data_IF_719325846700
#
_entry.id   IF_719325846700
#
_cell.length_a   1.000
_cell.length_b   1.000
_cell.length_c   1.000
_cell.angle_alpha   90.00
_cell.angle_beta   90.00
_cell.angle_gamma   90.00
#
_symmetry.space_group_name_H-M   'P 1'
#
loop_
_entity.id
_entity.type
_entity.pdbx_description
1 polymer ?
#
# COMPACT_ATOMS: atom_id res chain seq x y z
N UNK A 1 26.17 -14.40 17.77
CA UNK A 1 25.24 -14.37 19.10
C UNK A 1 23.59 -13.84 18.74
N UNK A 2 22.88 -14.25 19.92
CA UNK A 2 21.43 -13.96 19.67
C UNK A 2 21.25 -12.50 19.58
N UNK A 3 20.27 -12.16 18.92
CA UNK A 3 19.69 -10.40 19.35
C UNK A 3 19.11 -10.93 20.86
N UNK A 4 19.75 -9.52 21.53
CA UNK A 4 18.73 -9.67 22.52
C UNK A 4 17.55 -8.07 22.53
N UNK A 5 16.51 -8.57 23.52
CA UNK A 5 15.49 -7.21 22.83
C UNK A 5 15.38 -6.58 24.45
N UNK A 6 15.40 -5.48 24.42
CA UNK A 6 15.29 -4.58 25.63
C UNK A 6 13.91 -3.57 25.46
N UNK A 7 13.57 -3.57 26.73
CA UNK A 7 11.86 -2.52 26.31
C UNK A 7 12.79 -1.00 27.42
N UNK A 8 12.58 -0.03 26.46
CA UNK A 8 12.89 1.14 26.67
C UNK A 8 11.44 2.26 26.59
N UNK A 9 11.39 2.54 28.02
CA UNK A 9 10.44 3.61 28.40
C UNK A 9 11.05 5.42 27.85
N UNK A 10 10.46 5.64 27.08
CA UNK A 10 10.72 7.29 26.84
C UNK A 10 9.70 8.34 27.35
N UNK A 11 10.21 9.08 27.83
CA UNK A 11 9.66 9.85 28.69
C UNK A 11 9.89 11.44 28.69
N UNK A 12 10.92 11.20 27.20
CA UNK A 12 11.62 12.56 27.12
C UNK A 12 11.72 12.96 25.76
N UNK A 13 12.12 14.01 24.71
CA UNK A 13 12.64 14.31 23.56
C UNK A 13 13.50 13.63 23.43
N UNK A 14 14.71 13.51 24.85
CA UNK A 14 16.24 13.02 24.41
C UNK A 14 16.14 12.11 25.35
N UNK A 15 16.45 10.99 25.72
CA UNK A 15 16.82 10.58 26.80
C UNK A 15 18.05 9.27 26.19
N UNK A 16 19.21 8.98 26.92
CA UNK A 16 20.31 8.64 26.86
C UNK A 16 20.37 7.04 27.45
N UNK A 17 20.16 5.79 27.24
CA UNK A 17 20.38 4.71 27.67
C UNK A 17 21.92 3.69 28.05
N UNK A 18 22.10 3.45 28.73
CA UNK A 18 23.52 2.55 29.03
C UNK A 18 22.95 1.37 28.83
N UNK A 19 23.22 0.37 28.31
CA UNK A 19 23.69 -1.27 27.84
C UNK A 19 25.13 -1.53 28.72
N UNK A 20 24.87 -2.76 29.62
CA UNK A 20 25.69 -3.10 30.17
C UNK A 20 26.26 -4.62 29.82
N UNK A 21 27.62 -5.01 29.30
CA UNK A 21 28.19 -5.96 29.06
C UNK A 21 28.28 -6.35 27.53
N UNK A 22 28.37 -5.58 26.92
CA UNK A 22 28.64 -6.14 25.29
C UNK A 22 30.44 -5.99 24.81
N UNK A 23 30.92 -7.04 24.98
CA UNK A 23 32.33 -7.24 24.43
C UNK A 23 32.57 -6.79 23.08
N UNK A 24 31.14 -7.07 22.53
CA UNK A 24 31.23 -6.65 20.49
C UNK A 24 29.34 -6.35 19.96
N UNK A 25 29.31 -5.16 20.17
CA UNK A 25 28.15 -4.75 19.46
C UNK A 25 28.57 -4.52 18.26
N UNK A 26 27.61 -5.27 17.09
CA UNK A 26 28.05 -5.25 15.88
C UNK A 26 26.35 -4.23 15.24
N UNK A 27 25.07 -4.20 16.09
CA UNK A 27 24.18 -3.37 15.84
C UNK A 27 23.38 -2.85 16.25
N UNK A 28 22.75 -1.94 16.90
CA UNK A 28 20.91 -1.59 16.93
C UNK A 28 20.56 -0.90 16.66
N UNK A 29 19.22 -1.51 16.44
CA UNK A 29 17.49 -1.62 16.29
C UNK A 29 16.88 -0.82 17.24
N UNK A 30 16.30 0.46 16.62
CA UNK A 30 15.15 0.89 17.14
C UNK A 30 13.64 0.39 16.92
N UNK A 31 12.53 -0.12 17.69
CA UNK A 31 11.35 -0.40 17.20
C UNK A 31 11.50 -1.54 16.10
N UNK A 32 12.37 -2.53 15.83
CA UNK A 32 12.24 -3.29 14.75
C UNK A 32 11.06 -4.18 13.94
N UNK A 33 9.97 -4.32 15.35
CA UNK A 33 9.22 -4.64 14.38
C UNK A 33 7.55 -3.49 14.32
N UNK A 34 8.11 -2.20 14.39
CA UNK A 34 7.01 -1.09 13.98
C UNK A 34 6.33 -1.34 14.98
N UNK A 35 6.27 -1.42 16.09
CA UNK A 35 5.21 -1.50 16.88
C UNK A 35 4.93 -0.16 17.48
N UNK A 36 5.80 0.79 17.39
CA UNK A 36 5.82 2.17 18.25
C UNK A 36 4.64 3.14 17.33
N UNK A 37 3.57 3.25 17.10
CA UNK A 37 3.03 4.52 16.59
C UNK A 37 3.93 5.56 16.40
N UNK A 38 4.70 6.01 15.33
CA UNK A 38 5.49 7.16 15.27
C UNK A 38 5.10 7.53 13.63
N UNK A 39 5.65 8.33 13.37
CA UNK A 39 5.66 9.01 11.91
C UNK A 39 7.30 8.20 11.54
N UNK A 40 7.00 7.10 10.63
CA UNK A 40 8.71 6.88 9.87
C UNK A 40 9.11 7.94 9.36
N UNK A 41 10.46 8.10 9.00
CA UNK A 41 11.30 8.00 8.57
C UNK A 41 11.09 7.93 6.76
N UNK A 42 11.81 8.91 6.29
CA UNK A 42 11.76 8.45 4.29
C UNK A 42 12.30 7.08 4.56
N UNK A 43 13.94 6.80 5.05
CA UNK A 43 14.71 6.20 4.91
C UNK A 43 13.67 5.16 5.52
N UNK A 44 13.14 4.65 6.16
CA UNK A 44 11.90 3.25 6.75
C UNK A 44 11.19 3.38 5.75
N UNK A 45 11.00 3.90 4.65
CA UNK A 45 9.59 3.34 3.97
C UNK A 45 10.16 3.66 2.75
N UNK A 46 10.78 2.33 2.25
CA UNK A 46 10.86 1.53 0.89
C UNK A 46 9.83 2.09 -0.53
N UNK A 47 10.33 2.77 -1.70
CA UNK A 47 9.35 3.44 -2.60
C UNK A 47 8.32 2.02 -2.99
N UNK A 48 7.68 2.16 -3.15
CA UNK A 48 6.57 0.82 -3.72
C UNK A 48 5.68 1.46 -5.18
N UNK A 49 5.03 0.32 -5.44
CA UNK A 49 4.41 0.54 -6.40
C UNK A 49 2.82 1.34 -6.47
N UNK A 50 2.22 1.17 -4.77
CA UNK A 50 1.36 2.27 -4.35
C UNK A 50 2.00 3.48 -4.76
N UNK A 51 3.19 3.72 -3.95
CA UNK A 51 3.82 5.26 -4.27
C UNK A 51 3.64 6.12 -5.90
N UNK A 52 3.92 5.62 -6.24
CA UNK A 52 4.04 5.62 -7.86
C UNK A 52 2.34 5.98 -8.23
N UNK A 53 1.47 4.92 -8.28
CA UNK A 53 -0.19 5.09 -8.30
C UNK A 53 -0.93 6.32 -7.67
N UNK A 54 -0.24 6.29 -6.15
CA UNK A 54 -0.31 7.48 -5.69
C UNK A 54 -0.46 8.92 -6.21
N UNK A 55 0.65 9.07 -6.82
CA UNK A 55 1.56 10.83 -7.54
C UNK A 55 0.06 11.27 -7.79
N UNK A 56 0.80 12.26 -7.17
CA UNK A 56 -0.55 13.27 -8.26
C UNK A 56 -0.11 14.17 -9.65
N UNK A 57 1.61 13.93 -10.03
CA UNK A 57 1.91 14.27 -11.01
C UNK A 57 2.68 12.93 -11.63
N UNK A 58 2.43 12.61 -12.39
CA UNK A 58 3.54 11.26 -13.43
C UNK A 58 3.59 11.40 -14.80
N UNK A 59 5.19 10.78 -14.74
CA UNK A 59 5.07 10.81 -16.33
C UNK A 59 5.59 9.68 -16.80
N UNK A 60 5.47 9.23 -18.09
CA UNK A 60 5.44 7.66 -18.63
C UNK A 60 6.38 8.31 -20.13
N UNK A 61 7.95 7.32 -19.46
CA UNK A 61 8.74 7.17 -20.74
C UNK A 61 8.45 6.19 -21.35
N UNK A 62 8.17 6.25 -22.75
CA UNK A 62 8.22 5.09 -23.60
C UNK A 62 8.99 5.02 -24.22
N UNK A 63 9.50 3.71 -24.51
CA UNK A 63 10.78 3.38 -25.78
C UNK A 63 10.15 3.75 -27.20
N UNK A 64 10.96 3.10 -28.13
CA UNK A 64 10.34 3.67 -29.66
C UNK A 64 9.59 2.63 -29.81
N UNK A 65 9.42 0.94 -29.43
CA UNK A 65 9.14 -0.01 -29.76
C UNK A 65 7.68 0.08 -29.18
N UNK A 66 6.80 -0.81 -29.71
CA UNK A 66 5.34 -1.69 -29.45
C UNK A 66 4.72 -0.14 -28.93
N UNK A 67 5.30 1.15 -29.23
CA UNK A 67 3.77 2.47 -28.80
C UNK A 67 3.01 2.17 -28.39
N UNK A 68 2.14 1.77 -29.23
CA UNK A 68 0.60 1.72 -29.25
C UNK A 68 0.02 0.99 -27.63
N UNK A 69 1.06 -0.75 -27.27
CA UNK A 69 0.61 -1.13 -25.67
C UNK A 69 1.45 -0.21 -25.13
N UNK A 70 2.19 0.10 -25.28
CA UNK A 70 2.71 1.41 -24.05
C UNK A 70 1.73 2.38 -23.34
N UNK A 71 1.34 3.19 -24.72
CA UNK A 71 0.50 4.20 -24.52
C UNK A 71 -1.09 3.70 -23.60
N UNK A 72 -1.65 2.54 -24.38
CA UNK A 72 -2.49 2.06 -23.46
C UNK A 72 -2.34 2.03 -22.03
N UNK A 73 -0.75 1.21 -22.05
CA UNK A 73 -0.41 1.04 -20.37
C UNK A 73 -0.53 2.65 -19.46
N UNK A 74 0.02 3.48 -20.33
CA UNK A 74 -0.09 4.85 -19.80
C UNK A 74 -1.15 5.53 -19.36
N UNK A 75 -1.73 5.03 -20.12
CA UNK A 75 -3.38 5.98 -20.19
C UNK A 75 -4.29 5.36 -18.91
N UNK A 76 -4.31 3.92 -18.57
CA UNK A 76 -5.14 3.09 -18.03
C UNK A 76 -4.58 3.23 -16.82
N UNK A 77 -2.63 3.87 -16.36
CA UNK A 77 -1.98 3.66 -15.35
C UNK A 77 -2.01 5.30 -14.68
N UNK A 78 -2.55 6.08 -15.94
CA UNK A 78 -2.62 7.89 -15.74
C UNK A 78 -3.72 7.99 -14.77
N UNK A 79 -5.00 7.50 -15.63
CA UNK A 79 -6.19 7.36 -15.24
C UNK A 79 -6.68 9.03 -14.28
N UNK A 80 -6.60 9.10 -13.45
CA UNK A 80 -6.79 10.23 -12.31
C UNK A 80 -5.52 11.55 -11.87
N UNK A 81 -4.14 10.83 -12.14
CA UNK A 81 -3.55 11.54 -12.00
C UNK A 81 -3.28 12.59 -13.27
N UNK A 82 -2.61 13.99 -12.77
CA UNK A 82 -1.51 14.65 -13.92
C UNK A 82 -0.80 14.26 -14.76
N UNK A 83 -1.09 13.53 -15.83
CA UNK A 83 0.09 12.44 -16.01
C UNK A 83 0.31 13.41 -17.99
N UNK A 84 1.55 12.71 -17.91
CA UNK A 84 2.20 13.18 -19.42
C UNK A 84 3.00 11.74 -19.77
N UNK A 85 2.85 11.76 -21.37
CA UNK A 85 3.52 10.88 -21.92
C UNK A 85 4.62 11.28 -22.88
N UNK A 86 6.09 10.98 -22.06
CA UNK A 86 7.29 11.29 -23.00
C UNK A 86 7.58 10.63 -24.04
N UNK A 87 8.31 10.59 -25.13
CA UNK A 87 9.39 9.59 -25.62
C UNK A 87 10.59 9.73 -25.16
N UNK A 88 11.21 8.49 -25.19
CA UNK A 88 13.10 8.36 -24.55
C UNK A 88 14.08 9.16 -25.45
N UNK A 89 13.62 9.35 -26.33
CA UNK A 89 14.29 9.95 -27.78
C UNK A 89 14.08 11.38 -27.09
N UNK A 90 12.91 11.60 -26.90
CA UNK A 90 12.35 13.38 -26.60
C UNK A 90 13.27 14.31 -25.54
N UNK A 91 14.12 13.31 -24.38
CA UNK A 91 14.73 13.88 -23.79
C UNK A 91 15.70 13.60 -22.83
N UNK A 92 16.48 14.26 -22.38
CA UNK A 92 17.92 14.07 -22.17
C UNK A 92 17.99 13.65 -20.89
N UNK A 93 16.95 13.51 -19.49
CA UNK A 93 17.14 13.28 -18.22
C UNK A 93 15.68 12.86 -17.65
N UNK A 94 15.59 12.04 -16.53
CA UNK A 94 14.31 12.31 -16.07
C UNK A 94 13.45 13.22 -15.63
N UNK A 95 12.30 13.78 -15.18
CA UNK A 95 11.66 14.86 -14.51
C UNK A 95 11.77 14.98 -13.45
N UNK A 96 12.64 15.77 -12.44
CA UNK A 96 12.98 15.87 -11.28
C UNK A 96 11.19 16.45 -10.49
N UNK A 97 10.36 16.87 -11.05
CA UNK A 97 9.40 17.50 -10.43
C UNK A 97 8.32 16.65 -10.57
N UNK A 98 7.80 15.30 -10.59
CA UNK A 98 6.61 14.29 -10.48
C UNK A 98 7.72 12.97 -10.70
N UNK A 99 6.58 12.04 -10.54
CA UNK A 99 7.27 10.40 -10.26
C UNK A 99 7.17 10.23 -11.89
N UNK A 100 7.91 8.85 -12.28
CA UNK A 100 8.39 8.87 -13.60
C UNK A 100 7.79 7.07 -13.56
N UNK A 101 7.80 6.56 -14.82
CA UNK A 101 7.43 5.15 -15.27
C UNK A 101 8.46 5.32 -16.17
N UNK A 102 9.44 4.18 -16.15
CA UNK A 102 10.34 3.99 -17.42
C UNK A 102 10.07 2.45 -18.01
N UNK A 103 9.38 2.42 -18.92
CA UNK A 103 8.46 1.66 -19.72
C UNK A 103 9.47 0.82 -21.02
N UNK A 104 9.38 -0.51 -21.10
CA UNK A 104 10.06 -1.70 -21.68
C UNK A 104 11.86 -1.25 -21.46
N UNK A 105 12.44 -2.42 -21.64
CA UNK A 105 13.63 -2.71 -21.70
C UNK A 105 14.57 -1.94 -22.73
N UNK A 106 14.84 -1.47 -23.71
CA UNK A 106 15.28 -0.74 -24.70
C UNK A 106 15.26 0.10 -24.12
N UNK A 107 14.58 0.75 -23.05
CA UNK A 107 14.62 2.50 -22.82
C UNK A 107 15.77 2.70 -22.17
N UNK A 108 16.27 3.67 -22.62
CA UNK A 108 17.64 4.47 -22.88
C UNK A 108 17.85 5.10 -20.71
N UNK A 109 16.72 4.95 -20.31
CA UNK A 109 16.49 5.69 -18.86
C UNK A 109 16.35 4.40 -17.61
N UNK A 110 16.67 3.25 -18.60
CA UNK A 110 16.41 2.01 -17.49
C UNK A 110 18.05 1.77 -16.54
N UNK A 111 18.38 2.34 -16.98
CA UNK A 111 20.01 2.23 -16.32
C UNK A 111 20.28 3.15 -15.11
N UNK A 112 19.00 4.28 -15.31
CA UNK A 112 18.88 5.71 -14.15
C UNK A 112 18.15 4.69 -12.56
N UNK A 113 17.00 3.63 -13.11
CA UNK A 113 16.59 2.61 -12.29
C UNK A 113 17.27 1.58 -11.75
N UNK A 114 18.20 1.01 -12.44
CA UNK A 114 18.54 0.16 -11.79
C UNK A 114 20.12 0.57 -10.76
N UNK A 115 20.45 2.31 -11.39
CA UNK A 115 21.73 2.68 -10.72
C UNK A 115 20.64 3.25 -9.33
N UNK A 116 19.48 3.74 -9.48
CA UNK A 116 18.68 4.15 -7.80
C UNK A 116 18.28 3.12 -7.01
N UNK A 117 18.16 1.91 -7.62
CA UNK A 117 18.33 0.26 -6.91
C UNK A 117 19.10 -0.13 -6.52
N UNK A 118 20.73 0.43 -6.64
CA UNK A 118 21.42 -0.79 -6.82
C UNK A 118 21.82 -0.74 -4.99
N UNK A 119 21.38 0.09 -4.19
CA UNK A 119 21.67 -0.09 -2.72
C UNK A 119 20.77 -1.27 -2.26
N UNK A 120 19.79 -1.64 -2.94
CA UNK A 120 19.13 -2.96 -2.47
C UNK A 120 19.52 -4.43 -3.01
N UNK A 121 20.88 -4.11 -3.81
CA UNK A 121 21.17 -5.44 -4.54
C UNK A 121 20.51 -5.86 -5.68
N UNK A 122 20.02 -4.97 -6.07
CA UNK A 122 19.76 -5.18 -7.60
C UNK A 122 20.51 -4.66 -8.81
N UNK A 123 20.53 -5.71 -9.72
CA UNK A 123 21.92 -5.53 -10.69
C UNK A 123 21.50 -6.48 -11.91
N UNK A 124 21.58 -5.48 -13.20
CA UNK A 124 21.48 -6.03 -14.30
C UNK A 124 22.25 -7.51 -14.45
N UNK A 125 21.52 -8.48 -15.10
CA UNK A 125 22.18 -9.37 -15.72
C UNK A 125 21.58 -9.72 -17.32
N UNK A 126 23.06 -10.41 -18.25
CA UNK A 126 22.94 -10.62 -19.67
C UNK A 126 21.38 -10.95 -20.35
N UNK A 127 20.71 -11.76 -19.45
CA UNK A 127 19.17 -12.05 -20.09
C UNK A 127 18.33 -12.37 -18.68
N UNK A 128 18.39 -11.17 -18.08
CA UNK A 128 17.61 -10.88 -16.82
C UNK A 128 18.13 -10.02 -15.73
N UNK A 129 17.68 -10.12 -14.13
CA UNK A 129 17.76 -9.02 -13.46
C UNK A 129 18.17 -9.83 -11.99
N UNK A 130 18.76 -9.56 -11.25
CA UNK A 130 19.01 -10.37 -9.71
C UNK A 130 18.26 -9.51 -8.88
N UNK A 131 17.44 -9.99 -8.19
CA UNK A 131 16.57 -9.77 -7.17
C UNK A 131 16.46 -10.04 -5.76
N UNK A 132 16.65 -9.84 -4.53
CA UNK A 132 17.24 -10.35 -3.50
C UNK A 132 17.79 -11.96 -3.09
N UNK A 133 19.02 -12.00 -4.06
CA UNK A 133 19.42 -12.84 -3.82
C UNK A 133 19.10 -14.04 -4.79
N UNK A 134 18.26 -13.65 -5.92
CA UNK A 134 17.67 -14.51 -6.98
C UNK A 134 17.80 -13.99 -7.91
N UNK A 135 17.96 -14.92 -9.34
CA UNK A 135 18.10 -14.44 -10.72
C UNK A 135 16.72 -15.12 -11.04
N UNK A 136 16.14 -13.55 -12.37
CA UNK A 136 14.88 -13.51 -12.43
C UNK A 136 15.02 -13.21 -14.58
N UNK A 137 14.93 -13.95 -15.31
CA UNK A 137 15.26 -14.13 -16.35
C UNK A 137 14.11 -13.41 -16.49
N UNK A 138 14.48 -12.78 -18.34
CA UNK A 138 13.43 -11.94 -19.07
C UNK A 138 12.52 -12.51 -19.66
N UNK A 139 13.23 -13.81 -20.41
CA UNK A 139 12.47 -14.86 -21.17
C UNK A 139 10.65 -14.92 -20.41
N UNK A 140 9.66 -14.70 -21.50
CA UNK A 140 8.02 -15.20 -20.79
C UNK A 140 7.83 -14.48 -19.57
N UNK A 141 8.61 -13.24 -19.26
CA UNK A 141 8.11 -12.51 -17.85
C UNK A 141 7.75 -11.04 -18.16
N UNK A 142 7.23 -10.50 -17.15
CA UNK A 142 6.76 -9.22 -17.19
C UNK A 142 7.78 -9.12 -15.71
N UNK A 143 8.43 -8.14 -15.58
CA UNK A 143 8.94 -7.46 -14.52
C UNK A 143 8.81 -5.51 -14.15
N UNK A 144 8.75 -5.60 -12.60
CA UNK A 144 8.60 -4.12 -11.98
C UNK A 144 9.07 -4.39 -11.15
N UNK A 145 9.77 -2.34 -10.95
CA UNK A 145 10.92 -2.70 -10.32
C UNK A 145 10.79 -0.98 -9.75
N UNK A 146 10.84 -0.51 -8.46
CA UNK A 146 10.60 0.60 -8.03
C UNK A 146 11.64 1.33 -7.12
N UNK A 147 11.97 2.20 -7.36
CA UNK A 147 13.28 3.23 -6.64
C UNK A 147 12.70 4.23 -6.41
N UNK A 148 13.62 5.18 -5.68
CA UNK A 148 13.86 6.46 -5.26
C UNK A 148 14.13 7.38 -6.55
N UNK A 149 13.45 8.15 -6.48
CA UNK A 149 14.27 9.03 -7.96
C UNK A 149 15.41 9.45 -7.44
N UNK A 150 16.54 9.62 -8.58
CA UNK A 150 17.94 9.71 -8.41
C UNK A 150 18.29 11.03 -8.11
N UNK A 151 17.21 12.22 -8.68
CA UNK A 151 17.41 13.76 -8.24
C UNK A 151 16.40 13.57 -7.75
N UNK A 152 15.50 13.53 -6.95
CA UNK A 152 14.38 14.02 -5.80
C UNK A 152 14.23 13.01 -5.29
N UNK A 153 14.10 12.16 -4.12
CA UNK A 153 14.22 11.02 -3.16
C UNK A 153 12.85 11.54 -2.48
N UNK A 154 12.19 12.32 -2.38
CA UNK A 154 10.55 12.68 -2.43
C UNK A 154 9.59 12.13 -3.43
N UNK A 155 10.06 11.85 -4.30
CA UNK A 155 9.44 10.74 -5.73
C UNK A 155 10.04 9.48 -6.19
N UNK A 156 8.83 8.91 -6.53
CA UNK A 156 9.28 7.29 -6.50
C UNK A 156 9.82 7.41 -8.40
N UNK A 157 10.64 6.51 -8.83
CA UNK A 157 10.88 5.76 -10.06
C UNK A 157 10.36 4.48 -10.12
N UNK A 158 9.93 4.10 -11.51
CA UNK A 158 9.41 3.05 -12.08
C UNK A 158 10.09 2.36 -13.32
N UNK A 159 10.49 0.98 -13.07
CA UNK A 159 10.54 0.46 -14.39
C UNK A 159 9.72 -0.54 -14.66
N UNK A 160 8.84 -0.91 -15.64
CA UNK A 160 8.10 -2.06 -16.29
C UNK A 160 8.69 -2.75 -17.62
N UNK A 161 9.05 -3.68 -17.27
CA UNK A 161 9.59 -4.90 -18.39
C UNK A 161 8.10 -5.96 -18.89
N UNK A 162 7.58 -5.63 -19.74
CA UNK A 162 6.95 -6.87 -20.36
C UNK A 162 7.40 -7.72 -21.54
N UNK A 163 7.99 -8.96 -21.56
CA UNK A 163 8.46 -9.74 -22.69
C UNK A 163 7.74 -9.48 -24.32
N UNK A 164 6.62 -10.79 -23.70
CA UNK A 164 5.47 -10.76 -24.40
C UNK A 164 4.51 -9.65 -24.50
N UNK A 165 4.23 -8.68 -25.17
CA UNK A 165 3.18 -7.81 -25.47
C UNK A 165 1.62 -8.25 -24.92
N UNK A 166 1.55 -9.84 -25.55
CA UNK A 166 0.24 -10.85 -25.21
C UNK A 166 -0.22 -10.39 -23.29
N UNK A 167 0.77 -10.41 -22.83
CA UNK A 167 0.44 -9.94 -21.35
C UNK A 167 0.49 -8.84 -20.42
N UNK A 168 -0.04 -7.63 -21.43
CA UNK A 168 0.14 -6.54 -21.49
C UNK A 168 -1.78 -6.22 -20.49
N UNK A 169 -2.43 -6.85 -21.34
CA UNK A 169 -3.77 -6.50 -21.00
C UNK A 169 -3.80 -7.36 -18.98
N UNK A 170 -3.34 -8.33 -18.98
CA UNK A 170 -2.86 -9.33 -17.74
C UNK A 170 -2.28 -7.91 -16.95
N UNK A 171 -1.44 -7.45 -17.21
CA UNK A 171 -0.26 -6.63 -16.40
C UNK A 171 -1.39 -5.21 -16.01
N UNK A 172 -1.97 -4.21 -16.92
CA UNK A 172 -2.78 -3.25 -16.50
C UNK A 172 -3.54 -3.83 -15.83
N UNK A 173 -4.52 -4.55 -15.85
CA UNK A 173 -5.35 -5.28 -14.37
C UNK A 173 -4.92 -5.64 -13.37
N UNK A 174 -3.85 -6.40 -13.31
CA UNK A 174 -3.24 -7.29 -12.09
C UNK A 174 -2.32 -5.96 -11.24
N UNK A 175 -1.04 -5.18 -12.08
CA UNK A 175 -0.35 -4.33 -11.27
C UNK A 175 -1.08 -3.60 -9.90
N UNK A 176 -1.77 -2.58 -10.34
CA UNK A 176 -2.63 -2.23 -9.53
C UNK A 176 -3.03 -2.55 -8.25
N UNK A 177 -3.09 -3.94 -7.90
CA UNK A 177 -3.70 -4.54 -6.65
C UNK A 177 -2.10 -5.36 -6.08
N UNK A 178 -0.96 -4.64 -6.49
CA UNK A 178 0.41 -4.68 -5.99
C UNK A 178 0.88 -4.09 -5.29
N UNK A 179 0.04 -2.98 -4.88
CA UNK A 179 0.30 -1.55 -4.51
C UNK A 179 1.88 -1.33 -3.54
N UNK A 180 1.66 -2.45 -2.73
CA UNK A 180 2.49 -2.58 -1.37
C UNK A 180 4.28 -3.29 -1.72
N UNK A 181 4.42 -3.83 -2.96
CA UNK A 181 5.10 -3.90 -3.41
C UNK A 181 6.53 -3.06 -4.08
N UNK A 182 7.59 -3.57 -3.61
CA UNK A 182 8.66 -2.79 -4.31
C UNK A 182 9.62 -3.32 -6.00
N UNK A 183 8.90 -4.73 -5.76
CA UNK A 183 9.42 -5.31 -6.86
C UNK A 183 8.46 -6.54 -7.01
N UNK A 184 8.92 -7.09 -8.76
CA UNK A 184 7.56 -7.60 -8.99
C UNK A 184 8.04 -8.51 -10.25
N UNK A 185 7.85 -9.94 -10.53
CA UNK A 185 7.67 -10.26 -11.86
C UNK A 185 6.50 -11.14 -11.67
N UNK A 186 6.44 -11.67 -13.08
CA UNK A 186 4.85 -12.42 -13.40
C UNK A 186 5.43 -13.38 -14.56
N UNK A 187 5.09 -14.58 -14.87
CA UNK A 187 5.10 -15.04 -15.76
C UNK A 187 4.03 -15.89 -16.97
N UNK A 188 4.57 -15.43 -18.11
CA UNK A 188 3.21 -16.54 -18.94
C UNK A 188 2.64 -15.14 -19.41
N UNK A 189 2.04 -15.57 -20.52
CA UNK A 189 0.94 -14.41 -21.34
C UNK A 189 -0.34 -14.07 -20.54
N UNK A 190 -0.28 -15.01 -19.67
CA UNK A 190 -1.62 -14.57 -18.15
C UNK A 190 -1.06 -14.68 -17.25
N UNK A 191 -0.61 -13.14 -16.95
CA UNK A 191 0.60 -12.84 -16.21
C UNK A 191 0.77 -13.70 -14.04
N UNK A 192 1.04 -14.86 -14.17
CA UNK A 192 0.82 -14.60 -13.01
C UNK A 192 2.16 -14.36 -12.01
N UNK A 193 1.91 -14.00 -10.95
CA UNK A 193 2.82 -13.40 -9.77
C UNK A 193 3.71 -14.74 -9.48
N UNK A 194 5.13 -14.60 -9.59
CA UNK A 194 5.71 -15.59 -8.98
C UNK A 194 7.08 -15.55 -8.08
N UNK A 195 7.35 -13.48 -8.06
CA UNK A 195 8.25 -12.71 -7.38
C UNK A 195 7.59 -11.92 -6.89
N UNK A 196 7.54 -11.48 -5.11
CA UNK A 196 7.47 -9.92 -4.97
C UNK A 196 8.18 -9.56 -3.57
N UNK A 197 8.32 -8.51 -3.01
CA UNK A 197 8.60 -8.73 -2.31
C UNK A 197 8.66 -6.58 -2.18
N UNK A 198 9.47 -6.60 -0.98
CA UNK A 198 9.47 -4.83 -0.62
C UNK A 198 10.81 -4.67 -0.09
N UNK A 199 11.71 -3.74 -0.48
CA UNK A 199 13.33 -3.15 -0.27
C UNK A 199 13.66 -3.64 1.46
N UNK A 200 14.47 -3.85 1.47
CA UNK A 200 15.10 -3.29 2.74
C UNK A 200 15.12 -2.03 3.35
N UNK A 201 15.43 -1.09 4.32
CA UNK A 201 15.95 0.14 4.80
C UNK A 201 17.07 0.37 5.47
N UNK A 202 18.13 -0.22 4.74
CA UNK A 202 19.74 -0.01 5.42
C UNK A 202 20.05 1.07 5.67
N UNK A 203 19.38 2.22 5.63
CA UNK A 203 19.96 3.03 5.95
C UNK A 203 18.75 3.89 6.68
N UNK A 204 18.17 3.44 7.65
CA UNK A 204 16.73 3.54 8.40
C UNK A 204 17.58 4.56 9.45
N UNK A 205 17.20 5.58 9.96
CA UNK A 205 17.87 6.45 10.88
C UNK A 205 17.61 5.59 13.17
N UNK A 206 16.65 4.83 12.31
CA UNK A 206 16.32 3.90 13.88
C UNK A 206 17.44 2.47 13.99
N UNK A 207 18.12 2.22 12.76
CA UNK A 207 19.21 1.59 13.52
C UNK A 207 20.73 2.29 12.90
N UNK A 208 20.99 1.49 13.99
CA UNK A 208 23.17 1.46 13.71
C UNK A 208 24.00 -0.10 13.81
N UNK A 209 24.76 0.29 12.20
CA UNK A 209 25.38 -0.95 12.32
C UNK A 209 26.91 -0.31 12.02
N UNK A 210 27.87 -1.37 12.75
CA UNK A 210 29.01 -0.71 13.04
C UNK A 210 29.53 -1.29 11.56
N UNK A 211 30.82 -0.14 11.80
CA UNK A 211 31.43 -0.12 10.11
C UNK A 211 32.11 -1.04 9.84
N UNK A 212 32.18 -1.49 8.85
CA UNK A 212 32.45 -3.05 7.98
C UNK A 212 32.32 -4.30 9.22
N UNK A 213 31.08 -4.20 9.64
CA UNK A 213 30.27 -5.44 9.89
C UNK A 213 29.45 -5.99 8.55
N UNK A 214 29.58 -7.22 8.33
CA UNK A 214 28.51 -8.22 7.80
C UNK A 214 27.33 -8.31 7.86
N UNK A 215 26.44 -7.46 8.91
CA UNK A 215 25.59 -7.58 9.48
C UNK A 215 24.33 -7.14 8.50
N UNK A 216 23.64 -7.66 8.38
CA UNK A 216 22.10 -7.64 8.02
C UNK A 216 21.13 -7.87 8.57
N UNK A 217 19.95 -7.17 8.49
CA UNK A 217 18.66 -7.41 8.94
C UNK A 217 17.90 -8.48 8.97
N UNK A 218 18.18 -9.81 9.10
CA UNK A 218 16.95 -10.59 8.43
C UNK A 218 16.07 -10.99 9.66
N UNK A 219 14.37 -10.51 9.20
CA UNK A 219 13.45 -10.23 10.13
C UNK A 219 13.58 -12.08 10.75
N UNK A 220 14.07 -12.92 10.17
CA UNK A 220 13.67 -14.62 10.77
C UNK A 220 14.63 -14.40 11.89
N UNK A 221 15.66 -13.81 12.23
CA UNK A 221 16.74 -13.80 13.21
C UNK A 221 16.01 -13.06 14.06
N UNK A 222 15.15 -12.16 14.20
CA UNK A 222 14.83 -11.17 15.28
C UNK A 222 14.56 -12.43 16.50
N UNK A 223 14.47 -12.06 17.49
CA UNK A 223 13.47 -12.63 18.83
C UNK A 223 12.21 -12.69 18.79
N UNK A 224 11.58 -13.92 18.61
CA UNK A 224 10.39 -13.99 18.57
C UNK A 224 9.55 -13.26 19.59
N UNK A 225 8.67 -12.37 19.56
CA UNK A 225 8.15 -11.57 20.47
C UNK A 225 7.58 -12.38 21.23
N UNK A 226 7.12 -11.82 22.79
CA UNK A 226 6.08 -12.43 23.35
C UNK A 226 4.59 -12.47 22.83
N UNK A 227 4.14 -13.37 22.68
CA UNK A 227 2.84 -13.19 21.92
C UNK A 227 1.82 -12.90 22.95
N UNK A 228 0.83 -11.77 22.96
CA UNK A 228 -0.21 -11.29 23.67
C UNK A 228 -1.15 -12.33 23.84
N UNK A 229 -0.88 -13.58 24.02
CA UNK A 229 -1.62 -14.36 24.01
C UNK A 229 -2.17 -14.58 25.15
N UNK A 230 -1.52 -14.32 26.44
CA UNK A 230 -2.01 -14.08 27.61
C UNK A 230 -2.90 -13.26 28.12
N UNK A 231 -3.18 -12.19 27.73
CA UNK A 231 -3.79 -11.12 27.99
C UNK A 231 -4.99 -11.18 27.35
N UNK A 232 -5.76 -10.44 28.02
CA UNK A 232 -7.58 -11.12 27.93
C UNK A 232 -7.82 -10.56 26.54
N UNK A 233 -8.71 -10.95 25.58
CA UNK A 233 -8.63 -10.51 23.99
C UNK A 233 -9.32 -8.76 24.35
N UNK A 234 -8.96 -7.90 23.93
CA UNK A 234 -9.10 -6.40 23.59
C UNK A 234 -9.99 -6.19 23.02
N UNK A 235 -10.53 -7.38 21.69
CA UNK A 235 -12.03 -7.40 20.98
C UNK A 235 -12.23 -8.52 21.17
N UNK A 236 -13.92 -8.61 21.68
CA UNK A 236 -14.60 -9.69 21.64
C UNK A 236 -14.80 -10.48 20.57
N UNK A 237 -14.13 -12.22 19.99
CA UNK A 237 -14.48 -12.20 18.59
C UNK A 237 -15.82 -12.51 18.41
N UNK A 238 -16.77 -12.19 19.13
CA UNK A 238 -18.30 -12.80 19.03
C UNK A 238 -18.89 -11.19 17.91
N UNK A 239 -18.26 -9.96 18.38
CA UNK A 239 -18.16 -8.88 17.99
C UNK A 239 -17.95 -8.89 16.58
N UNK A 240 -16.52 -9.77 15.93
CA UNK A 240 -15.85 -9.06 15.02
C UNK A 240 -16.74 -10.23 14.32
N UNK A 241 -17.00 -11.48 14.67
CA UNK A 241 -18.09 -12.30 13.47
C UNK A 241 -19.19 -11.75 13.40
N UNK A 242 -20.07 -11.25 14.22
CA UNK A 242 -21.08 -10.52 13.91
C UNK A 242 -21.20 -9.36 13.09
N UNK A 243 -20.49 -8.64 12.86
CA UNK A 243 -19.99 -7.48 11.89
C UNK A 243 -19.68 -8.33 10.18
N UNK A 244 -18.93 -9.55 10.30
CA UNK A 244 -18.65 -10.16 9.04
C UNK A 244 -19.69 -10.99 8.87
N UNK A 245 -20.28 -11.49 9.93
CA UNK A 245 -21.23 -12.37 9.33
C UNK A 245 -22.58 -11.52 8.50
N UNK A 246 -22.94 -10.15 9.42
CA UNK A 246 -24.03 -8.79 8.59
C UNK A 246 -23.91 -8.98 7.28
N UNK A 247 -22.06 -7.94 7.32
CA UNK A 247 -21.77 -7.66 5.32
C UNK A 247 -21.84 -8.80 5.26
N UNK A 248 -21.55 -10.10 4.87
CA UNK A 248 -21.70 -11.25 4.15
C UNK A 248 -22.90 -11.57 4.10
N UNK A 249 -24.38 -11.42 4.52
CA UNK A 249 -25.66 -11.67 4.73
C UNK A 249 -25.87 -11.75 3.14
N UNK A 250 -26.80 -12.84 2.56
CA UNK A 250 -27.36 -12.79 1.15
C UNK A 250 -28.22 -11.50 0.79
N UNK A 251 -28.28 -10.57 1.42
CA UNK A 251 -29.01 -9.62 1.19
C UNK A 251 -27.96 -8.07 0.72
N UNK A 252 -26.80 -8.13 1.02
CA UNK A 252 -25.35 -7.70 1.00
C UNK A 252 -25.03 -7.69 -0.73
N UNK A 253 -25.57 -8.89 -1.11
CA UNK A 253 -25.48 -9.32 -2.53
C UNK A 253 -23.54 -9.21 -3.10
N UNK A 254 -22.90 -9.53 -1.99
CA UNK A 254 -21.28 -9.76 -1.65
C UNK A 254 -20.73 -8.38 -2.30
N UNK A 255 -21.65 -7.14 -1.45
CA UNK A 255 -21.27 -5.83 -1.78
C UNK A 255 -20.32 -5.35 -3.76
N UNK A 256 -21.29 -5.78 -4.36
CA UNK A 256 -20.84 -5.60 -5.46
C UNK A 256 -21.28 -4.08 -6.17
N UNK A 257 -20.44 -3.59 -6.30
CA UNK A 257 -20.63 -1.78 -7.26
C UNK A 257 -22.06 -1.90 -7.89
N UNK A 258 -22.40 -0.56 -7.56
CA UNK A 258 -24.16 -0.51 -8.35
C UNK A 258 -25.21 -1.33 -7.65
N UNK A 259 -25.39 -2.40 -6.91
CA UNK A 259 -25.93 -3.60 -6.29
C UNK A 259 -27.24 -2.50 -4.74
N UNK A 260 -27.75 -2.75 -4.81
CA UNK A 260 -28.63 -2.90 -3.49
C UNK A 260 -28.02 -2.93 -2.29
N UNK A 261 -27.30 -3.51 -2.46
CA UNK A 261 -26.99 -4.87 -1.59
C UNK A 261 -25.02 -3.69 -0.75
N UNK A 262 -24.28 -2.96 -1.91
CA UNK A 262 -23.66 -1.89 -1.28
C UNK A 262 -23.73 -0.80 -0.60
N UNK A 263 -24.95 -0.35 -0.94
CA UNK A 263 -26.11 0.52 0.05
C UNK A 263 -25.96 -0.14 0.96
N UNK A 264 -26.80 -0.84 1.25
CA UNK A 264 -27.18 -1.76 2.75
C UNK A 264 -26.02 -1.85 3.54
N UNK A 265 -24.96 -2.38 2.96
CA UNK A 265 -23.38 -2.31 3.46
C UNK A 265 -23.54 -0.78 3.78
N UNK A 266 -23.06 0.08 3.26
CA UNK A 266 -22.53 1.50 3.58
C UNK A 266 -23.68 2.18 4.73
N UNK A 267 -25.35 1.76 4.76
CA UNK A 267 -25.97 2.25 5.88
C UNK A 267 -25.49 1.16 7.28
N UNK A 268 -25.17 0.20 6.95
CA UNK A 268 -25.07 -0.68 7.85
C UNK A 268 -23.65 0.16 8.84
N UNK A 269 -22.63 0.36 8.41
CA UNK A 269 -21.38 0.42 8.61
C UNK A 269 -21.77 1.99 9.11
N UNK A 270 -22.62 2.94 8.59
CA UNK A 270 -23.03 4.21 9.04
C UNK A 270 -23.27 3.98 10.63
N UNK A 271 -24.55 3.30 10.73
CA UNK A 271 -24.93 3.22 12.08
C UNK A 271 -23.98 3.03 12.94
N UNK A 272 -23.08 1.86 12.54
CA UNK A 272 -21.98 1.75 13.51
C UNK A 272 -21.38 2.95 13.92
N UNK A 273 -20.53 3.54 12.91
CA UNK A 273 -19.60 4.76 13.28
C UNK A 273 -20.85 5.63 14.22
N UNK A 274 -21.45 5.77 13.98
CA UNK A 274 -22.65 6.70 14.86
C UNK A 274 -22.82 5.72 16.24
N UNK A 275 -23.08 4.66 16.26
CA UNK A 275 -23.30 4.00 17.58
C UNK A 275 -22.20 4.05 18.46
N UNK A 276 -21.19 4.27 17.32
CA UNK A 276 -19.49 3.82 18.46
C UNK A 276 -19.28 5.33 18.84
N UNK A 277 -20.20 6.60 18.30
CA UNK A 277 -20.00 7.65 19.02
C UNK A 277 -18.96 8.68 18.15
N UNK A 278 -18.57 8.17 16.71
CA UNK A 278 -18.18 9.09 15.74
C UNK A 278 -19.21 10.10 15.58
N UNK A 279 -18.31 11.75 15.14
CA UNK A 279 -19.23 12.34 14.51
C UNK A 279 -18.99 12.63 12.78
N UNK A 280 -19.91 12.68 12.18
CA UNK A 280 -19.92 12.68 10.60
C UNK A 280 -19.08 14.05 10.48
N UNK A 281 -18.75 14.08 8.99
CA UNK A 281 -17.49 15.19 8.30
C UNK A 281 -18.87 16.04 7.52
N UNK A 282 -19.04 17.47 7.59
CA UNK A 282 -19.69 18.24 7.04
C UNK A 282 -21.08 17.69 7.15
N UNK A 283 -21.53 16.68 8.43
CA UNK A 283 -22.90 16.73 8.48
C UNK A 283 -23.47 15.79 7.69
N UNK A 284 -22.53 14.69 7.23
CA UNK A 284 -23.21 13.56 6.59
C UNK A 284 -21.72 12.50 7.22
N UNK A 285 -22.37 11.14 7.14
CA UNK A 285 -21.05 9.92 7.34
C UNK A 285 -21.08 9.61 5.66
N UNK A 286 -21.73 9.64 4.95
CA UNK A 286 -21.68 9.00 3.79
C UNK A 286 -21.61 10.26 2.79
N UNK A 287 -20.54 10.00 1.75
CA UNK A 287 -19.56 11.27 1.00
C UNK A 287 -19.88 9.96 -0.40
N UNK A 288 -20.73 10.95 -1.18
CA UNK A 288 -21.44 10.54 -2.28
C UNK A 288 -20.57 10.80 -3.68
N UNK A 289 -20.98 10.28 -4.80
CA UNK A 289 -19.89 10.98 -5.88
C UNK A 289 -20.12 10.14 -6.61
N UNK A 290 -20.70 10.29 -8.20
CA UNK A 290 -21.10 9.52 -9.26
C UNK A 290 -19.74 9.35 -10.50
N UNK A 291 -19.23 8.54 -10.80
CA UNK A 291 -18.22 8.17 -11.54
C UNK A 291 -18.61 6.75 -12.63
N UNK A 292 -17.84 6.89 -13.58
CA UNK A 292 -17.60 5.61 -14.19
C UNK A 292 -16.86 4.53 -14.03
N UNK A 293 -17.26 3.86 -14.06
CA UNK A 293 -16.07 2.83 -13.36
C UNK A 293 -16.18 1.50 -14.56
N UNK A 294 -15.21 0.90 -14.78
CA UNK A 294 -14.78 0.15 -15.99
C UNK A 294 -15.19 0.57 -17.37
N UNK A 295 -15.59 1.74 -17.63
CA UNK A 295 -16.31 1.67 -18.87
C UNK A 295 -18.28 1.27 -18.84
N UNK A 296 -18.32 0.87 -17.58
CA UNK A 296 -19.83 0.94 -17.51
C UNK A 296 -20.61 2.61 -17.32
N UNK A 297 -22.13 2.09 -17.39
CA UNK A 297 -22.39 3.60 -17.02
C UNK A 297 -22.15 4.24 -15.49
N UNK A 298 -22.59 5.54 -15.73
CA UNK A 298 -22.11 6.26 -14.02
C UNK A 298 -22.65 6.10 -12.90
N UNK A 299 -22.07 5.46 -11.84
CA UNK A 299 -23.06 4.71 -10.89
C UNK A 299 -22.73 5.82 -9.59
N UNK A 300 -23.30 5.87 -9.09
CA UNK A 300 -23.24 6.48 -7.33
C UNK A 300 -22.22 5.48 -6.59
N UNK A 301 -20.89 5.84 -6.22
CA UNK A 301 -20.33 5.44 -5.18
C UNK A 301 -20.29 6.15 -4.11
N UNK A 302 -20.02 5.32 -2.84
CA UNK A 302 -20.05 6.03 -1.31
C UNK A 302 -19.14 5.89 -0.58
N UNK A 303 -18.17 7.01 -0.11
CA UNK A 303 -17.36 6.17 1.43
C UNK A 303 -17.92 7.17 2.25
N UNK A 304 -17.75 5.57 3.43
CA UNK A 304 -18.47 5.85 4.68
C UNK A 304 -17.57 6.37 5.70
N UNK A 305 -17.64 7.81 6.53
CA UNK A 305 -16.41 8.68 6.94
C UNK A 305 -16.89 8.77 8.33
N UNK A 306 -16.58 8.66 9.67
CA UNK A 306 -16.48 8.99 10.91
C UNK A 306 -14.98 9.90 11.34
N UNK A 307 -15.39 11.06 12.18
CA UNK A 307 -14.08 11.23 12.86
C UNK A 307 -13.91 11.43 14.70
N UNK A 308 -13.03 10.84 15.01
CA UNK A 308 -12.76 11.29 16.59
C UNK A 308 -12.23 12.69 16.43
N UNK A 309 -12.56 13.65 17.19
CA UNK A 309 -11.65 15.03 17.34
C UNK A 309 -10.90 15.01 18.46
N UNK A 310 -9.51 15.34 18.00
CA UNK A 310 -8.29 15.21 18.98
C UNK A 310 -8.80 16.36 20.00
N UNK A 311 -7.68 16.64 21.03
CA UNK A 311 -7.43 17.77 21.67
C UNK A 311 -7.26 19.17 20.78
N UNK A 312 -6.36 18.67 19.49
CA UNK A 312 -6.53 20.20 18.45
C UNK A 312 -7.61 19.74 17.79
N UNK A 313 -8.78 20.57 17.93
CA UNK A 313 -10.08 20.67 17.09
C UNK A 313 -9.99 20.53 15.38
N UNK A 314 -8.73 21.31 15.11
CA UNK A 314 -8.57 21.41 13.68
C UNK A 314 -8.40 19.80 13.11
N UNK A 315 -9.53 19.59 11.78
CA UNK A 315 -9.50 18.56 11.37
C UNK A 315 -8.30 18.26 10.09
N UNK A 316 -7.75 19.38 9.64
CA UNK A 316 -6.65 19.67 8.83
C UNK A 316 -5.04 19.47 9.61
N UNK A 317 -4.97 19.10 11.07
CA UNK A 317 -4.05 19.02 11.11
C UNK A 317 -3.40 17.79 11.76
N UNK A 318 -2.87 17.47 10.60
CA UNK A 318 -2.11 15.83 10.32
C UNK A 318 -3.02 14.99 10.79
N UNK A 319 -4.63 15.01 10.55
CA UNK A 319 -4.90 13.69 10.93
C UNK A 319 -4.51 12.21 11.35
N UNK A 320 -4.87 11.93 11.82
CA UNK A 320 -4.66 9.14 11.80
C UNK A 320 -5.57 9.39 10.83
N UNK A 321 -5.31 8.73 9.45
CA UNK A 321 -6.79 7.98 8.84
C UNK A 321 -6.45 6.82 9.10
N UNK A 322 -7.23 5.78 9.72
CA UNK A 322 -8.07 4.29 9.67
C UNK A 322 -8.91 3.72 8.34
N UNK A 323 -8.63 3.34 7.52
CA UNK A 323 -9.37 2.77 6.46
C UNK A 323 -9.72 1.17 6.08
N UNK A 324 -10.65 0.71 5.36
CA UNK A 324 -10.61 -0.41 5.00
C UNK A 324 -11.79 -0.38 4.07
N UNK A 325 -11.13 -0.78 2.85
CA UNK A 325 -12.71 -1.67 1.66
C UNK A 325 -13.82 -2.44 2.59
N UNK A 326 -15.20 -1.54 1.52
CA UNK A 326 -16.32 -2.42 2.10
C UNK A 326 -17.13 -3.26 1.13
N UNK A 327 -16.49 -2.57 -0.47
CA UNK A 327 -16.98 -3.55 -1.44
C UNK A 327 -16.36 -4.82 -1.78
N UNK A 328 -16.89 -5.34 -2.69
CA UNK A 328 -16.58 -6.78 -3.01
C UNK A 328 -16.75 -6.94 -4.45
N UNK A 329 -16.53 -8.25 -5.15
CA UNK A 329 -16.72 -8.84 -6.36
C UNK A 329 -17.90 -8.76 -6.61
N UNK A 330 -19.44 -9.04 -5.92
CA UNK A 330 -20.83 -9.03 -5.59
C UNK A 330 -21.07 -10.62 -6.27
N UNK A 331 -21.59 -10.61 -7.67
CA UNK A 331 -22.92 -11.81 -8.13
C UNK A 331 -22.18 -11.81 -9.02
N UNK A 332 -21.69 -13.05 -9.92
CA UNK A 332 -20.39 -13.50 -10.86
C UNK A 332 -22.22 -13.43 -12.14
N UNK A 333 -21.44 -13.43 -13.36
CA UNK A 333 -22.37 -14.26 -14.33
C UNK A 333 -23.18 -15.15 -14.63
N UNK A 334 -22.81 -16.19 -13.70
CA UNK A 334 -23.04 -17.34 -13.54
C UNK A 334 -24.31 -17.38 -12.24
N UNK A 335 -24.73 -16.43 -11.59
CA UNK A 335 -25.08 -16.31 -10.37
C UNK A 335 -24.75 -16.44 -9.12
N UNK A 336 -23.16 -16.62 -9.40
CA UNK A 336 -22.90 -17.42 -7.69
C UNK A 336 -21.87 -16.03 -7.38
N UNK A 337 -22.20 -16.07 -5.67
CA UNK A 337 -22.25 -14.47 -5.16
C UNK A 337 -20.94 -15.20 -4.12
N UNK A 338 -20.37 -14.36 -3.95
CA UNK A 338 -18.83 -14.25 -3.36
C UNK A 338 -19.05 -12.98 -2.51
N UNK A 339 -19.30 -13.92 -0.83
CA UNK A 339 -19.86 -12.61 0.17
C UNK A 339 -18.82 -12.13 0.75
N UNK A 340 -17.11 -12.07 0.36
CA UNK A 340 -16.29 -11.93 0.79
C UNK A 340 -16.05 -11.60 2.20
N UNK A 341 -16.10 -12.56 2.90
CA UNK A 341 -15.60 -12.33 4.18
C UNK A 341 -14.58 -12.15 4.76
N UNK A 342 -13.23 -12.31 4.17
CA UNK A 342 -12.27 -12.04 4.10
C UNK A 342 -11.63 -11.01 3.46
N UNK A 343 -12.17 -10.86 2.52
CA UNK A 343 -11.54 -9.65 1.59
C UNK A 343 -13.12 -9.19 1.24
N UNK A 344 -13.91 -7.75 1.87
CA UNK A 344 -12.39 -7.59 2.92
C UNK A 344 -14.10 -7.03 4.43
N UNK A 345 -14.64 -7.88 4.54
CA UNK A 345 -15.46 -7.72 5.89
C UNK A 345 -14.78 -7.59 6.85
N UNK A 346 -13.69 -8.64 7.03
CA UNK A 346 -12.90 -9.53 8.16
C UNK A 346 -12.42 -7.33 8.62
N UNK A 347 -11.95 -6.70 8.01
CA UNK A 347 -11.25 -5.27 7.60
C UNK A 347 -12.45 -4.85 8.03
N UNK A 348 -13.75 -4.09 7.62
CA UNK A 348 -14.28 -3.22 8.18
C UNK A 348 -14.93 -3.65 9.27
N UNK A 349 -15.02 -5.26 9.88
CA UNK A 349 -15.18 -5.77 11.07
C UNK A 349 -14.35 -4.92 12.20
N UNK A 350 -12.75 -4.91 11.90
CA UNK A 350 -11.84 -4.40 12.77
C UNK A 350 -11.79 -2.93 12.76
N UNK A 351 -11.98 -2.23 11.54
CA UNK A 351 -12.22 -1.06 11.66
C UNK A 351 -13.59 -0.60 12.39
N UNK A 352 -14.69 -1.08 12.43
CA UNK A 352 -15.80 -0.69 13.58
C UNK A 352 -15.23 -1.14 15.31
N UNK A 353 -14.90 -1.80 15.07
CA UNK A 353 -14.11 -2.19 16.84
C UNK A 353 -13.56 -1.24 17.16
N UNK A 354 -12.66 -1.04 16.19
CA UNK A 354 -11.14 0.32 16.47
C UNK A 354 -12.49 1.55 16.91
N UNK A 355 -13.04 2.00 15.95
CA UNK A 355 -13.37 3.46 16.30
C UNK A 355 -14.38 3.05 17.26
N UNK A 356 -15.49 2.06 17.94
CA UNK A 356 -15.78 2.35 19.06
C UNK A 356 -15.31 1.90 20.03
N UNK A 357 -13.85 1.50 20.10
CA UNK A 357 -12.79 1.01 21.48
C UNK A 357 -12.55 2.97 21.59
N UNK A 358 -11.64 3.15 20.19
CA UNK A 358 -10.97 4.78 20.56
C UNK A 358 -12.13 5.48 21.01
N UNK A 359 -13.13 5.43 20.69
CA UNK A 359 -13.91 6.86 20.86
C UNK A 359 -14.29 6.99 21.98
N UNK A 360 -14.13 5.98 22.66
CA UNK A 360 -14.79 5.86 24.43
C UNK A 360 -13.00 5.59 25.21
N UNK A 361 -12.61 5.25 24.81
CA UNK A 361 -11.42 5.32 25.83
C UNK A 361 -10.12 6.32 25.70
N UNK A 362 -10.08 6.80 24.77
CA UNK A 362 -9.26 7.75 24.44
C UNK A 362 -9.40 9.28 24.07
N UNK A 363 -8.88 9.96 24.23
CA UNK A 363 -8.90 11.54 23.48
C UNK A 363 -7.63 11.79 22.99
N UNK A 364 -7.67 11.60 21.61
CA UNK A 364 -6.98 11.70 20.43
C UNK A 364 -5.95 12.98 20.97
N UNK A 365 -4.64 13.27 20.58
CA UNK A 365 -3.77 14.65 20.51
C UNK A 365 -3.87 15.20 18.87
N UNK A 366 -4.23 14.46 18.20
CA UNK A 366 -5.12 14.73 16.33
C UNK A 366 -6.26 14.09 16.09
N UNK A 367 -7.15 14.70 15.27
CA UNK A 367 -8.19 13.90 14.51
C UNK A 367 -8.02 12.76 14.29
N UNK A 368 -8.46 11.61 14.56
CA UNK A 368 -8.36 10.38 14.17
C UNK A 368 -9.26 10.18 12.88
N UNK A 369 -9.56 10.17 11.65
CA UNK A 369 -11.03 9.70 10.30
C UNK A 369 -10.91 8.30 9.98
N UNK A 370 -12.09 7.66 10.16
CA UNK A 370 -12.49 6.18 9.80
C UNK A 370 -13.10 6.31 8.39
N UNK A 371 -12.50 5.70 8.03
CA UNK A 371 -13.07 5.65 6.04
C UNK A 371 -13.16 4.29 6.31
N UNK A 372 -14.58 3.78 5.38
CA UNK A 372 -14.61 2.32 5.07
C UNK A 372 -14.85 2.99 3.36
N UNK A 373 -14.00 2.58 2.49
CA UNK A 373 -13.69 3.26 1.04
C UNK A 373 -14.57 1.83 0.12
N UNK A 374 -15.45 2.89 -0.58
CA UNK A 374 -15.87 1.88 -2.02
C UNK A 374 -15.61 1.81 -3.41
N UNK A 375 -15.16 0.76 -3.79
CA UNK A 375 -14.75 0.61 -5.55
C UNK A 375 -12.96 0.24 -5.06
N UNK A 376 -12.67 -0.43 -4.15
CA UNK A 376 -11.42 -0.61 -4.22
C UNK A 376 -11.10 -1.80 -5.40
N UNK A 377 -12.09 -2.96 -5.42
CA UNK A 377 -12.08 -3.79 -6.88
C UNK A 377 -12.10 -3.23 -7.93
N UNK A 378 -12.38 -2.50 -7.80
CA UNK A 378 -13.02 -1.30 -9.55
C UNK A 378 -11.02 -0.65 -9.45
N UNK A 379 -10.43 -0.57 -9.00
CA UNK A 379 -9.12 0.22 -9.34
C UNK A 379 -8.82 1.26 -7.81
N UNK A 380 -9.29 0.88 -6.55
CA UNK A 380 -9.50 2.11 -5.52
C UNK A 380 -9.64 3.22 -5.61
N UNK A 381 -10.97 3.25 -6.26
CA UNK A 381 -11.75 4.18 -6.94
C UNK A 381 -12.02 5.39 -5.25
N UNK A 382 -12.13 4.60 -4.17
CA UNK A 382 -12.47 5.03 -2.90
C UNK A 382 -11.22 6.26 -1.80
N UNK A 383 -10.41 5.39 -2.23
CA UNK A 383 -9.21 6.26 -1.41
C UNK A 383 -8.99 7.27 -2.28
N UNK A 384 -9.15 7.50 -3.56
CA UNK A 384 -8.64 8.08 -4.75
C UNK A 384 -9.85 9.41 -4.25
N UNK A 385 -10.44 9.45 -4.05
CA UNK A 385 -11.71 10.72 -4.22
C UNK A 385 -11.74 11.35 -2.79
#
# INVERSE_FOLDING_TARGET
EEPQLFDVDLSQKLEGFFVENYDRLEAVLVDPYFDVFRQLDREETPPTVGELFGSSRIVFILPDDNRQHWVRLAEEFGGRSDFEIMYADSIKSLPEDRSVWVLGSDNPFRDEIFSATSLYGVTNIDDGIRIAGGEVEHENRSTVIIGRHPSNAELAVGWIHVDEMIAMPGMIEKLPHYGKYSYLSFTGSEPTNDVKGVWSSPDSPMQWVKDGSDFSIDPATLPTQKTLTNLPPKYLPDRLSRHVNELTDEEMQGRGIGTSGIGKAADYITEQFRGAGLEPINGSYQQKWVQSVLGSEKIELTNVVGIIRGVNEDIEANPVIIGAHYDHIGVDENGILYPGADDNASGISILIEVAAKLSRAYTPQRPIIFVAFSGEESGMIGSQH
#
